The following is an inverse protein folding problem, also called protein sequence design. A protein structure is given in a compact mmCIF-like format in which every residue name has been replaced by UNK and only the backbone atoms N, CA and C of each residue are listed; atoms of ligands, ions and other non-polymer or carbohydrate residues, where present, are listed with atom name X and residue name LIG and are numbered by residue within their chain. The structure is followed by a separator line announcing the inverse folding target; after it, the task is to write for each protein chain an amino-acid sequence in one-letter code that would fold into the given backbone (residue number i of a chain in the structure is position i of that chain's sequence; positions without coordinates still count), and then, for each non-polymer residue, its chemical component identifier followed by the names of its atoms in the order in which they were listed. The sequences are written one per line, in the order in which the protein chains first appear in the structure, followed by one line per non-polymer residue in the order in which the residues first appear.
data_IF_934633928715
#
_entry.id   IF_934633928715
#
_cell.length_a   1.000
_cell.length_b   1.000
_cell.length_c   1.000
_cell.angle_alpha   90.00
_cell.angle_beta   90.00
_cell.angle_gamma   90.00
#
_symmetry.space_group_name_H-M   'P 1'
#
loop_
_entity.id
_entity.type
_entity.pdbx_description
1 polymer ?
#
# COMPACT_ATOMS: atom_id res chain seq x y z
N UNK A 1 -76.95 -8.67 -14.83
CA UNK A 1 -76.21 -8.84 -13.65
C UNK A 1 -74.64 -9.39 -13.36
N UNK A 2 -73.76 -8.69 -13.09
CA UNK A 2 -72.50 -8.66 -13.18
C UNK A 2 -71.76 -9.51 -12.75
N UNK A 3 -71.24 -10.68 -13.25
CA UNK A 3 -70.11 -11.29 -12.56
C UNK A 3 -68.51 -10.58 -13.52
N UNK A 4 -67.87 -9.82 -12.52
CA UNK A 4 -66.88 -9.19 -12.32
C UNK A 4 -66.40 -9.56 -11.12
N UNK A 5 -65.45 -10.30 -10.94
CA UNK A 5 -64.83 -10.98 -9.73
C UNK A 5 -63.96 -11.96 -10.51
N UNK A 6 -62.70 -11.65 -11.00
CA UNK A 6 -61.52 -12.51 -10.79
C UNK A 6 -60.74 -11.77 -11.85
N UNK A 7 -59.89 -10.55 -11.54
CA UNK A 7 -58.92 -9.95 -11.97
C UNK A 7 -57.86 -10.46 -10.78
N UNK A 8 -56.59 -11.20 -11.55
CA UNK A 8 -55.68 -11.51 -10.71
C UNK A 8 -55.27 -10.52 -10.19
N UNK A 9 -54.83 -9.80 -8.70
CA UNK A 9 -54.29 -8.81 -7.71
C UNK A 9 -52.90 -8.78 -8.43
N UNK A 10 -52.74 -7.74 -9.23
CA UNK A 10 -51.66 -7.31 -9.51
C UNK A 10 -50.83 -7.62 -8.37
N UNK A 11 -49.33 -8.11 -8.75
CA UNK A 11 -48.38 -8.99 -7.86
C UNK A 11 -47.91 -7.70 -7.36
N UNK A 12 -47.60 -7.10 -6.13
CA UNK A 12 -46.95 -6.14 -5.50
C UNK A 12 -45.54 -6.40 -5.98
N UNK A 13 -44.99 -5.98 -6.79
CA UNK A 13 -43.42 -5.90 -6.77
C UNK A 13 -42.74 -5.44 -5.58
N UNK A 14 -42.66 -6.20 -4.99
CA UNK A 14 -41.35 -6.07 -3.71
C UNK A 14 -40.39 -5.22 -3.73
N UNK A 15 -40.36 -3.98 -2.86
CA UNK A 15 -38.92 -2.73 -3.52
C UNK A 15 -37.92 -3.39 -3.28
N UNK A 16 -37.01 -3.61 -3.97
CA UNK A 16 -35.78 -4.29 -3.90
C UNK A 16 -34.86 -3.75 -2.63
N UNK A 17 -34.52 -4.70 -1.63
CA UNK A 17 -33.17 -4.79 -0.90
C UNK A 17 -31.47 -3.61 -1.26
N UNK A 18 -31.06 -2.92 -0.53
CA UNK A 18 -30.61 -2.05 -1.13
C UNK A 18 -29.49 -3.00 -1.59
N UNK A 19 -28.84 -4.25 -1.55
CA UNK A 19 -28.01 -5.36 -2.15
C UNK A 19 -28.10 -5.31 -3.58
N UNK A 20 -29.47 -5.67 -3.89
CA UNK A 20 -30.58 -6.22 -4.54
C UNK A 20 -30.36 -4.95 -5.88
N UNK A 21 -30.72 -3.79 -5.68
CA UNK A 21 -30.65 -2.61 -6.02
C UNK A 21 -29.48 -2.41 -6.82
N UNK A 22 -28.27 -1.83 -5.67
CA UNK A 22 -27.23 -2.12 -6.02
C UNK A 22 -26.42 -2.81 -7.45
N UNK A 23 -27.24 -3.99 -6.77
CA UNK A 23 -26.47 -5.21 -8.24
C UNK A 23 -27.39 -4.74 -9.22
N UNK A 24 -28.50 -4.54 -9.56
CA UNK A 24 -29.52 -3.92 -10.94
C UNK A 24 -28.39 -2.79 -11.27
N UNK A 25 -27.68 -2.06 -10.72
CA UNK A 25 -26.85 -1.05 -11.11
C UNK A 25 -25.72 -1.21 -11.46
N UNK A 26 -25.06 -2.99 -10.94
CA UNK A 26 -24.10 -3.01 -11.42
C UNK A 26 -23.89 -4.38 -12.38
N UNK A 27 -24.04 -5.39 -11.63
CA UNK A 27 -24.32 -7.20 -12.14
C UNK A 27 -25.00 -7.05 -13.18
N UNK A 28 -26.42 -6.39 -13.25
CA UNK A 28 -27.44 -6.39 -13.74
C UNK A 28 -27.63 -6.07 -15.01
N UNK A 29 -26.45 -5.57 -15.32
CA UNK A 29 -25.77 -4.99 -16.80
C UNK A 29 -25.25 -5.92 -17.54
N UNK A 30 -24.65 -6.75 -17.53
CA UNK A 30 -23.52 -8.10 -18.10
C UNK A 30 -24.48 -8.67 -18.88
N UNK A 31 -24.00 -9.25 -19.83
CA UNK A 31 -25.12 -10.56 -20.86
C UNK A 31 -23.89 -11.76 -21.05
N UNK A 32 -24.94 -12.64 -20.97
CA UNK A 32 -24.08 -14.33 -21.54
C UNK A 32 -23.23 -14.11 -23.12
N UNK A 33 -21.91 -13.54 -23.47
CA UNK A 33 -21.69 -13.56 -24.44
C UNK A 33 -22.39 -14.90 -25.96
N UNK A 34 -22.87 -14.19 -26.92
CA UNK A 34 -23.42 -14.69 -27.93
C UNK A 34 -22.71 -15.18 -29.44
N UNK A 35 -21.68 -13.95 -29.57
CA UNK A 35 -20.94 -13.76 -30.66
C UNK A 35 -19.62 -13.77 -30.54
N UNK A 36 -18.95 -13.93 -29.58
CA UNK A 36 -17.60 -14.07 -29.50
C UNK A 36 -17.28 -15.21 -27.91
N UNK A 37 -16.52 -16.59 -27.83
CA UNK A 37 -16.27 -17.38 -26.83
C UNK A 37 -16.07 -16.37 -25.02
N UNK A 38 -16.77 -16.53 -24.38
CA UNK A 38 -16.42 -15.98 -22.80
C UNK A 38 -15.10 -16.06 -22.84
N UNK A 39 -14.26 -17.14 -22.71
CA UNK A 39 -13.37 -17.38 -22.28
C UNK A 39 -11.68 -16.30 -23.67
N UNK A 40 -12.10 -16.22 -24.61
CA UNK A 40 -11.93 -15.54 -25.03
C UNK A 40 -12.18 -13.40 -24.89
N UNK A 41 -13.24 -13.73 -24.49
CA UNK A 41 -13.66 -12.10 -23.96
C UNK A 41 -12.90 -12.29 -22.54
N UNK A 42 -12.44 -13.13 -21.76
CA UNK A 42 -11.64 -13.02 -20.59
C UNK A 42 -10.57 -14.09 -19.87
N UNK A 43 -9.94 -14.08 -21.41
CA UNK A 43 -8.82 -14.91 -21.42
C UNK A 43 -7.72 -15.45 -20.36
N UNK A 44 -7.52 -14.35 -19.23
CA UNK A 44 -6.63 -14.39 -18.15
C UNK A 44 -7.15 -15.24 -17.36
N UNK A 45 -8.64 -15.74 -16.86
CA UNK A 45 -9.56 -15.94 -15.93
C UNK A 45 -9.22 -17.40 -15.56
N UNK A 46 -8.27 -18.33 -16.34
CA UNK A 46 -8.28 -19.87 -15.85
C UNK A 46 -6.73 -20.28 -15.73
N UNK A 47 -5.60 -19.41 -16.37
CA UNK A 47 -4.55 -20.45 -16.42
C UNK A 47 -3.56 -19.98 -15.24
N UNK A 48 -3.93 -18.85 -14.16
CA UNK A 48 -3.53 -19.06 -12.84
C UNK A 48 -4.12 -20.91 -12.03
N UNK A 49 -4.77 -21.24 -12.31
CA UNK A 49 -5.17 -22.54 -11.79
C UNK A 49 -6.89 -22.52 -10.94
N UNK A 50 -6.97 -21.01 -10.38
CA UNK A 50 -8.08 -20.59 -10.16
C UNK A 50 -9.26 -21.62 -10.30
N UNK A 51 -10.36 -21.74 -9.76
CA UNK A 51 -11.68 -22.37 -10.12
C UNK A 51 -12.53 -21.37 -9.73
N UNK A 52 -13.41 -20.56 -9.88
CA UNK A 52 -14.25 -19.96 -9.77
C UNK A 52 -15.96 -20.52 -10.58
N UNK A 53 -16.61 -21.56 -9.51
CA UNK A 53 -18.15 -21.69 -10.06
C UNK A 53 -18.73 -21.22 -10.20
N UNK A 54 -19.10 -20.03 -9.58
CA UNK A 54 -20.40 -19.31 -9.09
C UNK A 54 -19.75 -17.51 -8.68
N UNK A 55 -20.22 -16.57 -9.76
CA UNK A 55 -19.71 -15.45 -9.38
C UNK A 55 -20.25 -14.72 -9.18
N UNK A 56 -21.79 -15.05 -8.88
CA UNK A 56 -22.90 -14.46 -8.46
C UNK A 56 -22.80 -14.48 -6.74
N UNK A 57 -22.22 -15.33 -5.94
CA UNK A 57 -21.11 -15.32 -4.65
C UNK A 57 -20.57 -14.40 -4.21
N UNK A 58 -20.19 -13.47 -5.16
CA UNK A 58 -19.21 -12.45 -4.97
C UNK A 58 -20.23 -11.65 -3.93
N UNK A 59 -19.64 -11.01 -2.78
CA UNK A 59 -20.51 -10.00 -2.43
C UNK A 59 -19.70 -8.30 -2.55
N UNK A 60 -20.36 -7.51 -2.95
CA UNK A 60 -19.57 -6.32 -3.21
C UNK A 60 -19.18 -5.52 -2.08
N UNK A 61 -17.72 -5.46 -1.61
CA UNK A 61 -17.13 -5.00 -1.10
C UNK A 61 -17.65 -3.42 -0.18
N UNK A 62 -18.38 -2.71 -1.26
CA UNK A 62 -18.85 -1.54 -1.18
C UNK A 62 -20.10 -1.22 -2.06
N UNK A 63 -21.08 -0.33 -1.79
CA UNK A 63 -21.74 0.05 -2.61
C UNK A 63 -21.98 1.25 -3.04
N UNK A 64 -20.88 1.89 -3.83
CA UNK A 64 -21.30 3.25 -4.23
C UNK A 64 -21.62 3.23 -5.62
N UNK A 65 -22.39 4.11 -6.14
CA UNK A 65 -22.82 4.39 -7.78
C UNK A 65 -21.62 5.38 -8.13
N UNK A 66 -21.86 5.33 -9.56
CA UNK A 66 -20.85 6.72 -9.81
C UNK A 66 -21.27 8.18 -9.55
N UNK A 67 -22.71 8.38 -9.40
CA UNK A 67 -22.87 9.52 -8.77
C UNK A 67 -22.60 10.24 -7.28
N UNK A 68 -23.01 8.71 -6.33
CA UNK A 68 -22.53 8.93 -5.14
C UNK A 68 -20.76 8.71 -5.19
N UNK A 69 -20.32 8.13 -6.00
CA UNK A 69 -18.84 8.26 -5.89
C UNK A 69 -18.28 9.75 -6.31
N UNK A 70 -18.66 10.32 -7.23
CA UNK A 70 -18.30 11.68 -7.54
C UNK A 70 -18.89 12.85 -6.62
N UNK A 71 -20.18 12.41 -6.07
CA UNK A 71 -20.21 13.78 -4.64
C UNK A 71 -19.23 14.00 -4.05
N UNK A 72 -19.12 12.33 -3.64
CA UNK A 72 -18.31 12.57 -2.41
C UNK A 72 -16.30 12.97 -2.37
N UNK A 73 -15.86 12.24 -3.83
CA UNK A 73 -14.87 13.02 -3.84
C UNK A 73 -14.44 13.57 -4.55
N UNK A 74 -15.66 14.77 -5.26
CA UNK A 74 -15.28 16.28 -5.35
C UNK A 74 -15.05 16.77 -4.12
N UNK A 75 -15.97 16.59 -2.88
CA UNK A 75 -16.20 16.98 -1.81
C UNK A 75 -14.59 17.22 -1.03
N UNK A 76 -13.79 15.67 -1.62
CA UNK A 76 -12.83 16.14 -0.88
C UNK A 76 -11.64 16.60 -1.80
N UNK A 77 -11.52 16.85 -3.07
CA UNK A 77 -10.75 17.33 -3.30
C UNK A 77 -10.99 18.69 -3.31
N UNK A 78 -12.16 19.26 -3.16
CA UNK A 78 -12.01 20.87 -2.92
C UNK A 78 -11.22 21.21 -1.84
N UNK A 79 -11.91 20.28 -0.83
CA UNK A 79 -10.57 20.58 0.50
C UNK A 79 -9.06 20.61 0.77
N UNK A 80 -9.21 19.51 -0.10
CA UNK A 80 -8.05 19.01 0.17
C UNK A 80 -6.91 20.09 -0.75
N UNK A 81 -7.13 20.55 -1.70
CA UNK A 81 -6.44 21.25 -2.56
C UNK A 81 -6.92 22.65 -2.14
N UNK A 82 -7.52 23.20 -1.41
CA UNK A 82 -7.69 24.64 -0.76
C UNK A 82 -6.65 24.22 0.57
N UNK A 83 -6.46 23.14 1.02
CA UNK A 83 -5.49 23.15 2.17
C UNK A 83 -3.99 23.38 0.98
N UNK A 84 -3.93 22.20 0.37
CA UNK A 84 -2.93 22.67 -0.71
C UNK A 84 -2.26 23.72 -1.23
N UNK A 85 -3.20 24.89 -1.48
CA UNK A 85 -2.93 26.09 -1.66
C UNK A 85 -2.76 27.14 -0.89
N UNK A 86 -3.47 27.18 0.30
CA UNK A 86 -3.04 27.56 1.40
C UNK A 86 -1.97 27.63 1.73
N UNK A 87 -1.74 26.32 2.13
CA UNK A 87 0.02 25.32 2.39
C UNK A 87 1.35 25.92 1.79
N UNK A 88 0.74 26.61 -0.33
CA UNK A 88 2.46 26.88 -0.92
C UNK A 88 1.95 28.30 -0.66
N UNK A 89 0.95 28.99 -0.45
CA UNK A 89 0.67 30.32 -0.49
C UNK A 89 1.33 31.02 1.07
N UNK A 90 1.51 30.46 2.66
CA UNK A 90 1.89 30.69 3.24
C UNK A 90 3.50 30.46 3.78
N UNK A 91 3.73 29.52 2.81
CA UNK A 91 5.37 29.01 2.75
C UNK A 91 5.07 28.13 4.17
N UNK A 92 4.41 27.10 4.52
CA UNK A 92 4.14 26.25 5.10
C UNK A 92 5.32 25.31 5.45
N UNK A 93 6.30 25.04 4.31
CA UNK A 93 7.38 24.43 4.59
C UNK A 93 8.32 24.90 5.46
N UNK A 94 8.25 26.26 6.22
CA UNK A 94 8.85 26.77 7.26
C UNK A 94 8.30 26.37 8.47
N UNK A 95 6.89 25.54 8.26
CA UNK A 95 6.64 25.25 10.03
C UNK A 95 7.05 23.62 10.11
N UNK A 96 7.93 23.07 9.07
CA UNK A 96 8.82 22.01 9.41
C UNK A 96 9.31 21.46 10.38
N UNK A 97 9.37 20.45 11.15
CA UNK A 97 10.32 20.54 12.65
C UNK A 97 12.29 20.42 12.32
N UNK A 98 12.42 20.02 10.84
CA UNK A 98 13.60 20.33 10.81
C UNK A 98 13.99 19.49 9.28
N UNK A 99 14.82 20.55 8.79
CA UNK A 99 14.55 20.22 6.97
C UNK A 99 15.21 18.47 6.56
N UNK A 100 15.61 17.65 7.55
CA UNK A 100 16.19 16.35 7.82
C UNK A 100 14.90 15.51 7.03
N UNK A 101 13.55 15.87 7.71
CA UNK A 101 11.99 15.55 7.48
C UNK A 101 12.05 15.26 5.81
N UNK A 102 12.28 16.29 5.02
CA UNK A 102 12.31 16.08 3.71
C UNK A 102 13.06 15.09 3.14
N UNK A 103 13.56 14.34 3.37
CA UNK A 103 13.99 13.07 3.46
C UNK A 103 13.10 12.05 3.04
N UNK A 104 12.19 11.91 4.02
CA UNK A 104 11.31 10.60 4.32
C UNK A 104 10.13 11.44 2.97
N UNK A 105 10.14 12.11 2.39
CA UNK A 105 9.10 12.88 1.26
C UNK A 105 9.74 12.33 0.07
N UNK A 106 11.17 12.42 -0.17
CA UNK A 106 12.27 11.98 -1.11
C UNK A 106 11.73 10.75 -1.32
N UNK A 107 11.83 10.08 -0.16
CA UNK A 107 11.71 8.53 -0.34
C UNK A 107 10.15 8.03 -0.93
N UNK A 108 9.16 8.81 -0.14
CA UNK A 108 7.89 8.02 -0.63
C UNK A 108 7.63 8.88 -2.26
N UNK A 109 8.01 10.26 -3.17
CA UNK A 109 7.79 10.78 -4.04
C UNK A 109 8.29 9.68 -5.13
N UNK A 110 9.84 9.03 -4.69
CA UNK A 110 10.62 7.98 -5.77
C UNK A 110 10.25 6.68 -5.57
N UNK A 111 9.28 6.63 -4.43
CA UNK A 111 9.53 4.83 -3.97
C UNK A 111 7.92 4.49 -3.72
N UNK A 112 7.17 5.73 -3.62
CA UNK A 112 6.22 4.57 -3.62
C UNK A 112 4.77 5.70 -4.18
N UNK A 113 4.90 7.03 -4.44
CA UNK A 113 4.15 7.65 -5.22
C UNK A 113 3.90 6.55 -7.00
N UNK A 114 4.87 6.43 -7.37
CA UNK A 114 5.27 5.46 -8.50
C UNK A 114 4.55 4.06 -8.56
N UNK A 115 4.26 3.45 -7.43
CA UNK A 115 3.38 2.63 -7.00
C UNK A 115 1.90 2.65 -6.72
N UNK A 116 1.23 3.86 -6.77
CA UNK A 116 0.17 3.87 -6.55
C UNK A 116 -0.10 4.45 -8.05
N UNK A 117 0.42 4.83 -9.18
CA UNK A 117 0.15 4.71 -10.72
C UNK A 117 0.60 3.18 -11.17
N UNK A 118 0.80 2.44 -10.58
CA UNK A 118 1.47 1.16 -10.85
C UNK A 118 0.15 0.67 -10.59
N UNK A 119 -0.75 0.54 -9.48
CA UNK A 119 -1.61 0.48 -8.98
C UNK A 119 -2.95 0.26 -9.44
N UNK A 120 -2.87 1.86 -10.17
CA UNK A 120 -4.38 2.47 -11.35
C UNK A 120 -4.26 1.56 -11.65
N UNK A 121 -2.98 0.98 -12.86
CA UNK A 121 -3.11 0.51 -14.16
C UNK A 121 -3.04 -0.86 -13.90
N UNK A 122 -2.75 -2.01 -12.77
CA UNK A 122 -2.57 -3.27 -12.43
C UNK A 122 -4.34 -3.09 -11.84
N UNK A 123 -5.13 -2.20 -11.37
CA UNK A 123 -6.75 -2.58 -11.15
C UNK A 123 -7.20 -2.31 -12.33
N UNK A 124 -6.53 -1.36 -13.11
CA UNK A 124 -7.66 -1.11 -14.60
C UNK A 124 -7.90 -2.34 -15.29
N UNK A 125 -6.81 -2.83 -15.32
CA UNK A 125 -6.30 -4.42 -16.30
C UNK A 125 -7.20 -5.66 -15.56
N UNK A 126 -7.00 -5.95 -14.28
CA UNK A 126 -8.01 -6.61 -13.33
C UNK A 126 -9.13 -6.91 -13.29
N UNK A 127 -9.68 -5.21 -13.47
CA UNK A 127 -11.09 -4.38 -13.84
C UNK A 127 -11.48 -4.62 -14.99
N UNK A 128 -11.11 -5.06 -16.18
CA UNK A 128 -11.65 -5.79 -16.96
C UNK A 128 -11.27 -7.17 -17.29
N UNK A 129 -10.25 -7.80 -16.72
CA UNK A 129 -9.53 -9.47 -17.05
C UNK A 129 -10.92 -10.18 -16.49
N UNK A 130 -11.55 -9.72 -14.84
CA UNK A 130 -12.21 -10.82 -14.02
C UNK A 130 -13.58 -10.76 -15.10
N UNK A 131 -14.50 -11.94 -14.90
CA UNK A 131 -15.61 -12.23 -15.45
C UNK A 131 -16.91 -11.62 -14.44
N UNK A 132 -16.91 -11.67 -13.43
CA UNK A 132 -17.49 -11.48 -12.39
C UNK A 132 -18.06 -9.73 -12.59
N UNK A 133 -18.72 -9.41 -12.57
CA UNK A 133 -18.70 -7.29 -12.94
C UNK A 133 -18.55 -7.17 -11.25
N UNK A 134 -19.36 -7.81 -10.21
CA UNK A 134 -19.00 -6.63 -9.00
C UNK A 134 -17.56 -6.85 -8.70
N UNK A 135 -16.44 -7.90 -8.88
CA UNK A 135 -15.27 -7.70 -8.70
C UNK A 135 -14.57 -6.84 -10.19
N UNK A 136 -15.43 -6.41 -11.23
CA UNK A 136 -14.61 -5.53 -12.07
C UNK A 136 -14.76 -3.80 -11.19
N UNK A 137 -16.32 -4.04 -11.02
CA UNK A 137 -16.81 -2.82 -10.91
C UNK A 137 -16.25 -2.14 -9.92
N UNK A 138 -15.64 -3.09 -8.57
CA UNK A 138 -14.74 -3.29 -7.80
C UNK A 138 -13.66 -2.41 -7.88
N UNK A 139 -12.86 -3.50 -8.40
CA UNK A 139 -11.48 -2.66 -9.46
C UNK A 139 -10.74 -1.79 -9.78
N UNK A 140 -11.82 -1.26 -10.51
CA UNK A 140 -12.29 0.06 -11.61
C UNK A 140 -12.54 1.14 -10.95
N UNK A 141 -13.42 0.86 -9.45
CA UNK A 141 -13.23 1.93 -8.22
C UNK A 141 -12.00 2.08 -7.84
N UNK A 142 -11.44 1.13 -7.64
CA UNK A 142 -10.18 1.11 -6.51
C UNK A 142 -9.24 1.76 -7.94
N UNK A 143 -9.16 1.30 -9.16
CA UNK A 143 -8.50 1.93 -10.14
C UNK A 143 -8.10 3.76 -10.39
N UNK A 144 -9.55 4.23 -10.13
CA UNK A 144 -9.64 5.44 -10.07
C UNK A 144 -8.77 6.11 -8.50
N UNK A 145 -9.24 5.29 -7.99
CA UNK A 145 -8.38 5.65 -6.30
C UNK A 145 -6.73 5.76 -6.56
N UNK A 146 -6.58 4.86 -6.98
CA UNK A 146 -4.99 4.89 -7.26
C UNK A 146 -4.70 5.86 -7.81
N UNK A 147 -5.12 6.80 -9.23
CA UNK A 147 -5.19 7.54 -10.48
C UNK A 147 -5.19 8.41 -9.64
N UNK A 148 -6.50 9.04 -8.47
CA UNK A 148 -6.17 9.70 -7.34
C UNK A 148 -5.34 9.98 -6.36
N UNK A 149 -4.68 8.96 -6.09
CA UNK A 149 -3.45 9.07 -4.92
C UNK A 149 -2.13 9.33 -5.66
N UNK A 150 -1.91 8.49 -6.47
CA UNK A 150 -0.54 9.71 -7.75
C UNK A 150 -0.83 10.75 -8.06
N UNK A 151 -1.55 11.18 -8.28
CA UNK A 151 -2.09 12.64 -8.57
C UNK A 151 -2.04 13.68 -7.96
N UNK A 152 -2.23 13.10 -6.29
CA UNK A 152 -2.53 14.15 -4.92
C UNK A 152 -1.57 14.36 -4.28
N UNK A 153 -0.40 12.60 -4.36
CA UNK A 153 0.66 12.91 -4.01
C UNK A 153 1.54 13.74 -4.35
N UNK A 154 1.86 13.90 -5.64
CA UNK A 154 2.28 14.43 -7.05
C UNK A 154 2.50 16.36 -6.59
N UNK A 155 1.21 16.39 -6.42
CA UNK A 155 0.84 18.07 -6.05
C UNK A 155 1.38 17.72 -4.66
N UNK A 156 0.83 17.33 -3.81
CA UNK A 156 1.31 17.60 -2.33
C UNK A 156 3.28 18.00 -2.12
N UNK A 157 3.60 17.47 -3.08
CA UNK A 157 5.14 17.28 -2.91
C UNK A 157 5.53 18.71 -3.97
N UNK A 158 4.72 18.83 -5.23
CA UNK A 158 4.90 19.89 -5.74
C UNK A 158 5.83 20.95 -5.19
N UNK A 159 5.15 21.78 -4.49
CA UNK A 159 5.61 22.73 -3.48
C UNK A 159 7.15 22.75 -2.32
N UNK A 160 7.85 21.62 -2.43
CA UNK A 160 8.97 21.17 -1.70
C UNK A 160 9.80 21.05 -3.00
N UNK A 161 9.57 20.19 -4.27
CA UNK A 161 9.85 20.33 -5.52
C UNK A 161 10.59 21.49 -5.54
N UNK A 162 10.55 22.97 -5.80
CA UNK A 162 10.52 23.80 -5.89
C UNK A 162 11.75 24.41 -5.61
N UNK A 163 11.94 24.45 -3.74
CA UNK A 163 12.44 24.67 -3.16
C UNK A 163 13.82 23.92 -2.70
N UNK A 164 13.68 22.31 -2.48
CA UNK A 164 14.29 21.45 -2.28
C UNK A 164 14.88 20.61 -3.01
N UNK A 165 16.04 20.56 -2.83
CA UNK A 165 16.90 18.95 -4.12
C UNK A 165 16.12 17.42 -3.37
N UNK A 166 16.41 16.40 -4.82
CA UNK A 166 16.13 15.37 -4.74
C UNK A 166 14.70 15.31 -4.79
N UNK A 167 13.58 15.91 -5.11
CA UNK A 167 12.33 15.90 -5.82
C UNK A 167 11.87 15.77 -7.08
N UNK A 168 12.88 16.32 -8.16
CA UNK A 168 13.30 16.27 -9.35
C UNK A 168 13.57 15.25 -10.28
N UNK A 169 12.73 14.74 -11.51
CA UNK A 169 13.18 13.93 -11.87
C UNK A 169 12.53 12.26 -11.24
N UNK A 170 11.41 12.28 -10.21
CA UNK A 170 11.36 11.43 -9.14
C UNK A 170 10.95 9.82 -9.95
N UNK A 171 10.01 10.40 -11.13
CA UNK A 171 9.78 8.98 -11.90
C UNK A 171 10.95 8.69 -13.05
N UNK A 172 11.81 9.27 -13.45
CA UNK A 172 13.12 8.75 -14.24
C UNK A 172 14.00 8.01 -13.00
N UNK A 173 14.08 8.51 -11.95
CA UNK A 173 14.87 8.15 -10.54
C UNK A 173 14.20 6.45 -10.65
N UNK A 174 12.72 6.32 -10.55
CA UNK A 174 12.28 5.15 -10.29
C UNK A 174 12.62 3.83 -10.80
N UNK A 175 12.66 3.76 -12.07
CA UNK A 175 13.43 3.01 -13.13
C UNK A 175 14.65 2.68 -13.19
N UNK A 176 15.30 3.89 -12.38
CA UNK A 176 17.04 3.49 -12.33
C UNK A 176 18.00 3.52 -11.25
N UNK A 177 17.28 3.98 -10.63
CA UNK A 177 18.21 4.44 -9.01
C UNK A 177 18.28 2.76 -8.33
N UNK A 178 19.14 2.69 -7.83
CA UNK A 178 19.59 1.09 -7.69
C UNK A 178 18.82 0.42 -6.60
N UNK A 179 18.36 1.40 -5.33
CA UNK A 179 17.64 1.07 -4.55
C UNK A 179 15.67 1.22 -4.57
N UNK A 180 15.32 1.93 -5.79
CA UNK A 180 14.04 2.22 -6.62
C UNK A 180 13.79 0.92 -7.08
N UNK A 181 14.55 -0.03 -7.23
CA UNK A 181 14.37 -1.45 -7.84
C UNK A 181 13.82 -2.48 -7.12
N UNK A 182 13.85 -1.98 -5.59
CA UNK A 182 13.57 -2.80 -4.44
C UNK A 182 11.46 -2.66 -5.11
N UNK A 183 11.24 -1.22 -4.23
CA UNK A 183 9.68 -1.11 -4.58
C UNK A 183 9.22 -1.34 -5.98
N UNK A 184 9.55 -0.96 -7.51
CA UNK A 184 9.68 -1.27 -8.50
C UNK A 184 9.86 -2.95 -9.38
N UNK A 185 10.85 -3.62 -8.28
CA UNK A 185 10.40 -5.21 -8.82
C UNK A 185 9.27 -5.37 -8.21
N UNK A 186 9.21 -4.70 -6.98
CA UNK A 186 7.49 -5.23 -6.44
C UNK A 186 5.95 -5.36 -7.59
N UNK A 187 6.19 -4.52 -7.72
CA UNK A 187 5.60 -3.83 -8.55
C UNK A 187 5.05 -4.44 -9.70
N UNK A 188 6.34 -4.77 -10.47
CA UNK A 188 6.44 -5.29 -11.90
C UNK A 188 6.18 -6.88 -11.75
N UNK A 189 6.41 -7.14 -10.84
CA UNK A 189 6.33 -8.89 -10.25
C UNK A 189 4.39 -8.88 -10.66
N UNK A 190 4.07 -7.92 -9.59
CA UNK A 190 2.58 -8.01 -9.20
C UNK A 190 1.48 -8.25 -10.96
N UNK A 191 2.30 -6.66 -11.85
CA UNK A 191 1.52 -6.60 -12.55
C UNK A 191 1.52 -7.46 -14.01
N UNK A 192 2.38 -8.28 -13.85
CA UNK A 192 2.97 -9.26 -14.50
C UNK A 192 2.60 -10.97 -14.45
N UNK A 193 2.00 -10.66 -13.03
CA UNK A 193 1.45 -11.74 -13.03
C UNK A 193 -0.30 -11.69 -13.40
N UNK A 194 -0.98 -12.58 -13.18
CA UNK A 194 -2.43 -12.80 -13.59
C UNK A 194 -3.05 -12.18 -12.73
N UNK A 195 -4.71 -12.18 -12.64
CA UNK A 195 -5.66 -11.55 -12.06
C UNK A 195 -6.15 -11.52 -11.13
N UNK A 196 -5.83 -13.36 -10.52
CA UNK A 196 -6.71 -13.52 -9.33
C UNK A 196 -4.86 -13.19 -8.32
N UNK A 197 -3.82 -13.68 -8.71
CA UNK A 197 -2.52 -13.09 -8.23
C UNK A 197 -2.38 -12.22 -7.67
N UNK A 198 -2.60 -10.81 -8.62
CA UNK A 198 -2.78 -10.03 -8.34
C UNK A 198 -3.94 -8.94 -7.21
N UNK A 199 -4.96 -9.66 -7.16
CA UNK A 199 -5.83 -9.60 -5.90
C UNK A 199 -4.83 -9.73 -4.56
N UNK A 200 -4.62 -11.16 -4.70
CA UNK A 200 -3.97 -12.00 -3.45
C UNK A 200 -2.55 -10.59 -3.31
N UNK A 201 -1.98 -10.25 -4.20
CA UNK A 201 -0.71 -9.33 -3.98
C UNK A 201 -0.62 -8.15 -3.52
N UNK A 202 -1.81 -7.42 -4.23
CA UNK A 202 -2.23 -5.97 -4.40
C UNK A 202 -3.48 -5.91 -3.25
N UNK A 203 -4.12 -6.45 -3.78
CA UNK A 203 -5.61 -5.88 -2.63
C UNK A 203 -5.81 -7.24 -1.01
N UNK A 204 -5.27 -8.08 -1.36
CA UNK A 204 -4.90 -9.03 0.02
C UNK A 204 -3.64 -8.11 1.17
N UNK A 205 -2.32 -8.71 0.73
CA UNK A 205 -1.19 -8.70 1.20
C UNK A 205 -0.83 -7.15 1.00
N UNK A 206 -1.07 -6.34 0.52
CA UNK A 206 -0.25 -5.17 0.43
C UNK A 206 -1.68 -3.87 0.80
N UNK A 207 -2.84 -3.67 0.22
CA UNK A 207 -3.62 -3.38 0.88
C UNK A 207 -4.26 -3.67 1.89
N UNK A 208 -4.58 -4.53 2.55
CA UNK A 208 -4.78 -5.06 3.60
C UNK A 208 -3.91 -5.41 4.76
N UNK A 209 -2.69 -6.65 4.61
CA UNK A 209 -2.82 -7.21 5.77
C UNK A 209 -1.26 -6.03 6.22
N UNK A 210 -0.46 -5.23 5.21
CA UNK A 210 0.89 -4.72 5.45
C UNK A 210 0.86 -3.26 5.41
N UNK A 211 -0.57 -2.65 4.85
CA UNK A 211 -1.18 -1.28 4.30
C UNK A 211 -0.90 -0.04 5.88
N UNK A 212 -1.01 -0.49 6.86
CA UNK A 212 -0.96 0.27 8.34
C UNK A 212 0.58 0.43 8.54
N UNK A 213 1.28 -0.56 7.61
CA UNK A 213 2.80 -0.53 7.68
C UNK A 213 3.64 0.33 7.27
N UNK A 214 2.81 0.82 6.27
CA UNK A 214 3.30 1.68 5.42
C UNK A 214 2.36 3.31 5.57
N UNK A 215 1.08 3.00 5.65
CA UNK A 215 0.11 4.32 5.96
C UNK A 215 0.33 4.74 6.87
N UNK A 216 0.54 4.21 8.55
CA UNK A 216 0.62 4.99 9.29
C UNK A 216 1.76 5.84 9.35
N UNK A 217 2.75 5.40 9.39
CA UNK A 217 3.90 5.60 9.40
C UNK A 217 4.50 7.11 9.04
N UNK A 218 4.30 7.28 7.68
CA UNK A 218 3.89 8.31 6.83
C UNK A 218 3.15 9.32 7.22
N UNK A 219 1.41 9.24 7.21
CA UNK A 219 0.80 10.26 7.70
C UNK A 219 1.00 10.69 9.28
N UNK A 220 1.03 9.95 9.93
CA UNK A 220 1.49 10.46 11.60
C UNK A 220 2.81 10.91 11.34
N UNK A 221 3.76 10.55 10.91
CA UNK A 221 5.28 11.75 10.90
C UNK A 221 4.93 12.43 10.33
N UNK A 222 4.27 13.12 9.36
CA UNK A 222 3.99 14.39 9.03
C UNK A 222 2.81 15.30 9.57
N UNK A 223 1.99 14.21 10.21
CA UNK A 223 1.18 15.15 11.59
C UNK A 223 2.25 15.35 12.94
N UNK A 224 3.05 14.48 13.22
CA UNK A 224 4.12 14.92 14.13
C UNK A 224 5.48 16.20 13.50
N UNK A 225 5.42 16.11 12.48
CA UNK A 225 6.77 16.78 11.92
C UNK A 225 5.99 18.23 11.01
N UNK A 226 5.16 18.46 11.90
CA UNK A 226 4.53 19.60 11.12
C UNK A 226 4.08 19.44 9.76
N UNK A 227 3.90 18.89 8.87
CA UNK A 227 3.66 18.64 7.21
C UNK A 227 2.43 18.88 7.16
N UNK A 228 1.69 19.85 6.98
CA UNK A 228 -0.30 19.57 6.92
C UNK A 228 -0.53 19.07 5.14
N UNK A 229 0.51 19.64 4.15
CA UNK A 229 0.09 18.93 3.10
C UNK A 229 -0.28 17.25 3.05
N UNK A 230 0.90 16.52 3.07
CA UNK A 230 0.84 15.23 3.10
C UNK A 230 -0.04 14.67 4.69
N UNK A 231 -0.31 15.24 5.82
CA UNK A 231 -1.33 14.97 6.54
C UNK A 231 -2.65 15.23 5.53
N UNK A 232 -2.89 16.15 5.45
CA UNK A 232 -4.22 16.33 4.50
C UNK A 232 -4.59 15.27 3.38
N UNK A 233 -3.48 15.24 2.80
CA UNK A 233 -3.48 14.45 2.17
C UNK A 233 -3.86 12.56 2.37
N UNK A 234 -3.15 12.13 3.38
CA UNK A 234 -3.47 11.54 4.77
C UNK A 234 -5.13 11.32 4.87
N UNK A 235 -5.65 12.13 5.25
CA UNK A 235 -6.80 12.40 6.14
C UNK A 235 -7.89 12.11 5.10
N UNK A 236 -7.87 12.84 3.70
CA UNK A 236 -8.34 12.55 2.50
C UNK A 236 -8.54 11.27 1.71
N UNK A 237 -7.48 10.51 1.86
CA UNK A 237 -6.96 9.47 1.57
C UNK A 237 -8.10 7.84 2.26
N UNK A 238 -7.78 8.14 3.33
CA UNK A 238 -8.42 7.39 4.25
C UNK A 238 -9.91 6.44 4.17
N UNK A 239 -10.76 7.30 3.81
CA UNK A 239 -12.09 6.48 3.09
C UNK A 239 -11.85 6.18 1.84
N UNK A 240 -10.96 6.24 1.30
CA UNK A 240 -10.59 5.25 0.01
C UNK A 240 -9.58 3.73 0.82
N UNK A 241 -8.98 4.26 1.33
CA UNK A 241 -7.97 2.62 1.90
C UNK A 241 -9.20 2.03 2.55
N UNK A 242 -10.19 2.87 3.50
CA UNK A 242 -11.25 1.91 3.97
C UNK A 242 -12.18 0.49 2.57
N UNK A 243 -11.84 0.86 1.48
CA UNK A 243 -12.66 0.57 0.60
C UNK A 243 -11.82 -0.09 0.31
N UNK A 244 -10.61 -0.42 -0.09
CA UNK A 244 -9.98 -1.19 -0.97
C UNK A 244 -9.52 -2.09 0.56
N UNK A 245 -9.29 -1.87 1.25
CA UNK A 245 -9.31 -3.36 2.43
C UNK A 245 -10.10 -3.84 2.87
N UNK A 246 -11.49 -3.58 2.31
CA UNK A 246 -12.95 -4.83 2.31
C UNK A 246 -12.17 -5.00 1.06
N UNK A 247 -12.48 -4.54 -0.28
CA UNK A 247 -12.21 -5.50 -1.42
C UNK A 247 -11.17 -6.62 -1.37
N UNK A 248 -9.98 -6.34 -0.41
CA UNK A 248 -9.05 -7.02 -0.31
C UNK A 248 -9.36 -8.19 0.36
N UNK A 249 -10.12 -8.53 1.80
CA UNK A 249 -11.04 -9.36 2.13
C UNK A 249 -11.65 -10.18 1.90
N UNK A 250 -12.83 -9.31 1.04
CA UNK A 250 -13.67 -10.04 0.09
C UNK A 250 -13.21 -10.94 -1.17
N UNK A 251 -12.06 -10.34 -1.61
CA UNK A 251 -10.92 -11.33 -2.72
C UNK A 251 -10.65 -12.70 -2.31
N UNK A 252 -9.92 -12.28 -1.20
CA UNK A 252 -8.75 -13.63 -1.14
C UNK A 252 -10.26 -14.68 -0.10
N UNK A 253 -11.10 -14.09 0.52
CA UNK A 253 -12.61 -15.31 0.77
C UNK A 253 -13.60 -15.60 0.25
N UNK A 254 -13.93 -14.83 -0.89
CA UNK A 254 -14.24 -15.13 -2.20
C UNK A 254 -13.85 -16.12 -2.81
N UNK A 255 -12.44 -15.98 -3.42
CA UNK A 255 -11.80 -17.09 -3.75
C UNK A 255 -11.46 -18.86 -3.07
N UNK A 256 -11.27 -18.41 -1.86
CA UNK A 256 -11.68 -19.82 -0.97
C UNK A 256 -12.68 -20.71 -0.93
N UNK A 257 -13.98 -19.86 -0.78
CA UNK A 257 -15.27 -20.58 -0.90
C UNK A 257 -15.22 -20.65 -1.71
N UNK A 258 -15.00 -20.64 -3.02
CA UNK A 258 -15.05 -21.26 -4.72
C UNK A 258 -14.67 -22.91 -4.61
N UNK A 259 -13.43 -22.86 -4.41
CA UNK A 259 -12.93 -24.36 -4.98
C UNK A 259 -11.64 -24.59 -3.68
N UNK A 260 -11.97 -26.23 -3.22
CA UNK A 260 -10.72 -26.19 -2.04
C UNK A 260 -9.41 -26.74 -2.52
N UNK A 261 -9.60 -26.44 -4.29
CA UNK A 261 -8.12 -26.26 -5.01
C UNK A 261 -7.31 -25.09 -5.01
N UNK A 262 -8.01 -24.50 -4.65
CA UNK A 262 -7.75 -22.68 -4.12
C UNK A 262 -6.93 -22.59 -3.40
N UNK A 263 -7.11 -23.20 -2.43
CA UNK A 263 -6.40 -23.01 -0.83
C UNK A 263 -4.90 -23.33 -1.42
N UNK A 264 -4.32 -24.38 -2.00
CA UNK A 264 -2.71 -24.29 -1.82
C UNK A 264 -2.34 -23.46 -2.67
N UNK A 265 -2.85 -22.79 -3.64
CA UNK A 265 -2.41 -21.44 -4.47
C UNK A 265 -2.58 -20.01 -3.70
N UNK A 266 -3.69 -19.80 -3.23
CA UNK A 266 -4.07 -18.86 -2.31
C UNK A 266 -3.10 -18.75 -1.17
N UNK A 267 -2.35 -19.82 -0.41
CA UNK A 267 -1.54 -19.74 0.70
C UNK A 267 -0.27 -19.81 -0.40
N UNK A 268 -0.01 -20.21 -1.00
CA UNK A 268 1.78 -19.85 -2.03
C UNK A 268 1.52 -18.38 -2.29
N UNK A 269 1.22 -17.57 -2.75
CA UNK A 269 0.39 -16.52 -2.90
C UNK A 269 0.65 -15.62 -1.59
N UNK A 270 0.12 -15.78 -0.69
CA UNK A 270 0.10 -15.31 0.36
C UNK A 270 1.62 -15.21 1.02
N UNK A 271 2.41 -16.92 1.40
CA UNK A 271 3.64 -16.93 1.57
C UNK A 271 4.28 -15.89 0.65
N UNK A 272 4.35 -16.15 -0.34
CA UNK A 272 5.11 -14.91 -1.69
C UNK A 272 5.14 -13.50 -1.03
N UNK A 273 3.75 -13.18 -1.28
CA UNK A 273 3.72 -11.36 -1.15
C UNK A 273 3.83 -11.06 0.35
N UNK A 274 3.53 -12.03 1.73
CA UNK A 274 3.77 -11.58 2.71
C UNK A 274 5.42 -10.94 2.65
N UNK A 275 6.37 -12.14 2.28
CA UNK A 275 7.30 -11.80 2.28
C UNK A 275 8.26 -10.63 1.54
N UNK A 276 7.71 -10.43 -0.07
CA UNK A 276 8.20 -9.37 -0.96
C UNK A 276 7.20 -8.14 -0.28
N UNK A 277 6.61 -8.30 0.54
CA UNK A 277 6.13 -6.66 0.96
C UNK A 277 6.96 -6.20 2.21
N UNK A 278 6.88 -7.42 2.77
CA UNK A 278 7.99 -7.12 4.09
C UNK A 278 9.08 -6.66 3.92
N UNK A 279 9.73 -7.31 2.73
CA UNK A 279 11.37 -6.62 2.11
C UNK A 279 11.08 -5.12 1.87
N UNK A 280 10.05 -5.19 1.00
CA UNK A 280 9.74 -3.69 0.55
C UNK A 280 9.35 -2.61 1.96
N UNK A 281 9.22 -3.00 3.11
CA UNK A 281 8.94 -2.17 4.49
C UNK A 281 9.91 -2.52 4.93
N UNK A 282 11.32 -2.48 4.58
CA UNK A 282 12.52 -1.79 4.69
C UNK A 282 12.66 -0.97 4.85
N UNK A 283 12.32 -0.47 3.71
CA UNK A 283 12.56 1.08 3.25
C UNK A 283 11.53 1.99 4.47
N UNK A 284 10.25 1.80 4.61
CA UNK A 284 9.77 2.75 5.44
C UNK A 284 10.41 2.22 7.25
N UNK A 285 10.74 1.08 7.40
CA UNK A 285 11.38 0.75 9.31
C UNK A 285 12.13 1.75 9.26
N UNK A 286 13.43 2.09 8.34
CA UNK A 286 14.26 3.17 8.41
C UNK A 286 13.60 4.44 8.07
N UNK A 287 12.79 5.16 7.57
CA UNK A 287 12.25 6.48 7.73
C UNK A 287 11.81 6.68 8.72
N UNK A 288 10.46 5.52 9.31
CA UNK A 288 10.06 5.91 10.48
C UNK A 288 11.03 6.21 11.75
N UNK A 289 12.35 4.95 11.74
CA UNK A 289 12.95 5.76 12.81
C UNK A 289 14.08 6.36 12.79
N UNK A 290 14.44 6.63 11.52
CA UNK A 290 15.51 7.55 11.51
C UNK A 290 15.51 9.02 10.76
N UNK A 291 14.12 8.81 9.41
CA UNK A 291 14.50 9.95 8.69
C UNK A 291 13.04 11.26 9.36
N UNK A 292 12.60 10.78 10.40
CA UNK A 292 11.73 11.81 11.14
C UNK A 292 12.26 12.46 12.35
N UNK A 293 12.69 13.44 12.34
CA UNK A 293 13.14 14.03 13.69
C UNK A 293 12.17 14.12 14.81
N UNK A 294 10.96 14.19 14.84
CA UNK A 294 10.24 13.69 16.01
C UNK A 294 9.79 12.63 15.57
N UNK A 295 10.01 11.94 16.37
CA UNK A 295 9.30 10.20 16.66
C UNK A 295 8.21 10.10 16.91
N UNK A 296 7.61 9.37 16.17
CA UNK A 296 5.71 8.51 16.76
C UNK A 296 6.36 7.24 17.57
N UNK A 297 6.23 6.89 17.11
CA UNK A 297 6.40 4.82 17.52
C UNK A 297 7.92 4.59 16.69
N UNK A 298 8.44 3.31 17.36
CA UNK A 298 9.48 2.97 16.35
C UNK A 298 8.75 1.52 15.40
N UNK A 299 9.26 1.32 14.64
CA UNK A 299 9.25 0.55 13.17
C UNK A 299 9.09 -0.97 14.45
N UNK A 300 9.49 -1.49 15.40
CA UNK A 300 9.36 -2.46 16.12
C UNK A 300 7.97 -2.87 16.86
N UNK A 301 7.74 -1.45 17.38
CA UNK A 301 6.18 -0.97 18.03
C UNK A 301 5.23 -1.21 16.90
N UNK A 302 5.68 -0.40 15.72
CA UNK A 302 4.46 -0.56 14.74
C UNK A 302 4.52 -1.92 14.04
N UNK A 303 5.26 -2.87 13.84
CA UNK A 303 5.83 -3.87 13.57
C UNK A 303 4.14 -4.95 14.69
N UNK A 304 4.49 -4.61 16.13
CA UNK A 304 3.90 -5.99 17.12
C UNK A 304 2.31 -5.24 16.70
N UNK A 305 1.81 -3.92 16.88
CA UNK A 305 0.83 -3.69 16.81
C UNK A 305 -0.54 -4.40 15.48
N UNK A 306 0.64 -3.43 14.25
CA UNK A 306 -0.01 -3.37 13.16
C UNK A 306 0.12 -5.22 12.38
N UNK A 307 1.39 -5.78 12.67
CA UNK A 307 1.59 -7.17 12.36
C UNK A 307 1.14 -8.29 12.82
N UNK A 308 1.42 -7.95 14.33
CA UNK A 308 1.66 -9.62 15.02
C UNK A 308 0.29 -9.25 15.58
N UNK A 309 -0.86 -8.55 16.31
CA UNK A 309 -1.88 -7.84 16.77
C UNK A 309 -2.41 -8.14 15.46
N UNK A 310 -2.94 -7.43 14.79
CA UNK A 310 -3.85 -7.33 13.88
C UNK A 310 -3.59 -8.30 12.49
N UNK A 311 -2.44 -8.47 12.28
CA UNK A 311 -2.26 -9.76 11.28
C UNK A 311 -2.17 -10.83 11.80
N UNK A 312 -1.78 -11.09 13.49
CA UNK A 312 -2.22 -12.58 13.74
C UNK A 312 -3.72 -12.95 13.85
N UNK A 313 -4.97 -11.39 14.51
CA UNK A 313 -6.03 -11.91 14.70
C UNK A 313 -6.40 -12.69 13.41
N UNK A 314 -6.21 -11.40 12.23
CA UNK A 314 -6.65 -11.82 10.85
C UNK A 314 -6.38 -13.02 10.52
N UNK A 315 -5.08 -14.25 10.41
CA UNK A 315 -4.97 -15.48 10.23
C UNK A 315 -5.45 -16.42 11.09
N UNK A 316 -5.97 -15.86 12.15
CA UNK A 316 -7.03 -17.18 13.05
C UNK A 316 -7.78 -16.88 12.34
N UNK A 317 -8.83 -16.17 12.31
CA UNK A 317 -9.95 -16.00 11.79
C UNK A 317 -10.07 -16.43 10.18
N UNK A 318 -8.91 -16.80 9.31
CA UNK A 318 -8.38 -16.98 8.06
C UNK A 318 -8.34 -18.58 8.12
N UNK A 319 -8.29 -18.90 9.33
CA UNK A 319 -7.75 -20.69 9.75
C UNK A 319 -8.77 -21.29 9.30
N UNK A 320 -10.29 -20.82 9.33
CA UNK A 320 -11.43 -21.84 8.92
C UNK A 320 -12.05 -22.44 7.99
N UNK A 321 -10.86 -21.58 7.09
CA UNK A 321 -10.47 -22.36 5.18
C UNK A 321 -9.38 -22.98 4.94
N UNK A 322 -8.31 -23.10 6.34
CA UNK A 322 -7.27 -23.93 6.23
C UNK A 322 -5.94 -22.78 6.10
N UNK A 323 -6.07 -21.79 5.89
CA UNK A 323 -5.28 -20.80 5.54
C UNK A 323 -4.34 -20.72 7.31
N UNK A 324 -2.99 -20.94 6.81
CA UNK A 324 -1.77 -20.34 7.97
C UNK A 324 -1.56 -19.39 7.77
N UNK A 325 -0.71 -18.71 9.21
CA UNK A 325 0.44 -17.58 9.02
C UNK A 325 1.17 -17.97 7.56
N UNK A 326 1.61 -16.65 6.87
CA UNK A 326 2.68 -16.82 5.82
C UNK A 326 4.27 -16.93 6.61
N UNK A 327 4.55 -18.26 5.26
CA UNK A 327 6.00 -18.18 5.22
C UNK A 327 6.69 -16.90 5.66
N UNK A 328 8.09 -17.06 6.94
CA UNK A 328 8.72 -16.28 7.08
C UNK A 328 8.21 -15.09 8.23
N UNK A 329 6.78 -15.13 8.32
CA UNK A 329 6.59 -14.59 9.78
C UNK A 329 7.09 -14.71 11.00
N UNK A 330 7.60 -15.34 11.30
CA UNK A 330 8.29 -15.97 12.61
C UNK A 330 9.68 -14.68 12.25
N UNK A 331 10.63 -15.22 11.19
CA UNK A 331 11.49 -14.23 10.72
C UNK A 331 11.35 -12.48 11.28
N UNK A 332 10.07 -12.40 10.66
CA UNK A 332 9.56 -10.78 10.78
C UNK A 332 9.79 -10.07 11.96
N UNK A 333 9.03 -11.21 12.87
CA UNK A 333 9.05 -10.60 14.13
C UNK A 333 10.31 -10.64 14.58
N UNK A 334 10.99 -11.13 14.66
CA UNK A 334 12.73 -11.22 15.07
C UNK A 334 13.31 -10.63 14.47
N UNK A 335 13.47 -10.19 13.33
CA UNK A 335 14.12 -9.27 12.50
C UNK A 335 13.54 -7.65 12.92
N UNK A 336 12.31 -7.15 13.33
CA UNK A 336 11.83 -6.06 13.90
C UNK A 336 12.97 -5.22 14.48
N UNK A 337 13.83 -6.12 15.81
CA UNK A 337 14.57 -5.44 16.12
C UNK A 337 16.22 -5.10 15.77
N UNK A 338 15.95 -5.11 14.20
CA UNK A 338 17.31 -4.86 13.35
C UNK A 338 16.99 -4.26 11.74
N UNK A 339 15.89 -4.21 11.81
CA UNK A 339 15.71 -4.23 10.10
C UNK A 339 15.95 -2.03 9.75
N UNK A 340 15.32 -1.62 10.62
CA UNK A 340 15.93 0.40 10.48
C UNK A 340 16.82 0.23 10.69
N UNK A 341 17.72 -0.38 11.30
CA UNK A 341 19.29 0.61 11.90
C UNK A 341 20.18 -0.17 10.53
N UNK A 342 20.01 -1.67 10.17
CA UNK A 342 20.97 -2.32 9.48
C UNK A 342 20.01 -1.52 7.83
N UNK A 343 19.36 -0.94 7.85
CA UNK A 343 19.50 -0.33 6.71
C UNK A 343 19.37 1.17 6.41
N UNK A 344 19.30 1.87 7.31
CA UNK A 344 19.97 2.78 7.68
C UNK A 344 21.19 2.68 7.33
N UNK A 345 22.51 1.93 8.50
CA UNK A 345 23.47 1.62 8.09
C UNK A 345 24.07 1.58 6.48
N UNK A 346 23.13 0.88 6.03
CA UNK A 346 23.34 0.96 4.55
C UNK A 346 23.29 1.70 3.57
N UNK A 347 22.22 3.01 3.79
CA UNK A 347 22.36 4.16 3.07
C UNK A 347 23.16 5.49 3.51
N UNK A 348 23.40 5.01 4.61
CA UNK A 348 24.81 6.05 5.11
C UNK A 348 25.65 5.52 4.73
N UNK A 349 26.32 4.54 4.15
CA UNK A 349 27.71 4.14 3.41
C UNK A 349 27.51 4.23 1.71
N UNK A 350 26.05 4.10 1.39
CA UNK A 350 25.98 4.26 0.14
C UNK A 350 25.18 5.73 -0.40
N UNK A 351 25.04 6.23 0.64
CA UNK A 351 24.41 7.61 0.45
C UNK A 351 24.82 8.72 -0.97
N UNK A 352 25.91 8.73 -1.16
CA UNK A 352 26.33 9.33 -2.58
C UNK A 352 25.54 8.73 -3.99
N UNK A 353 25.00 7.76 -3.81
CA UNK A 353 24.18 6.53 -5.11
C UNK A 353 22.69 7.17 -4.68
N UNK A 354 22.18 8.04 -3.43
CA UNK A 354 20.57 7.91 -3.42
C UNK A 354 20.25 9.20 -3.39
N UNK A 355 19.20 9.31 -3.87
CA UNK A 355 18.60 11.37 -4.05
C UNK A 355 17.89 12.03 -2.95
N UNK A 356 18.42 11.29 -1.23
CA UNK A 356 18.18 12.01 -0.71
C UNK A 356 19.37 11.78 0.69
N UNK A 357 19.50 12.77 1.47
CA UNK A 357 20.59 12.43 2.00
C UNK A 357 20.41 11.76 3.47
N UNK A 358 21.67 11.40 4.40
CA UNK A 358 21.56 10.48 5.41
C UNK A 358 22.50 11.16 6.00
N UNK A 359 22.79 10.93 7.45
CA UNK A 359 23.44 11.79 9.00
C UNK A 359 23.89 10.15 9.93
N UNK A 360 24.57 10.94 10.78
CA UNK A 360 24.60 10.25 12.12
C UNK A 360 23.71 10.46 12.97
N UNK A 361 23.17 9.66 13.58
CA UNK A 361 21.91 10.02 14.83
C UNK A 361 22.60 10.77 15.95
N UNK A 362 21.84 11.87 16.22
CA UNK A 362 21.73 13.07 17.55
C UNK A 362 21.87 11.99 18.90
N UNK A 363 23.16 11.98 19.94
CA UNK A 363 22.94 11.35 21.47
C UNK A 363 21.67 11.33 21.70
N UNK A 364 20.12 11.95 21.65
CA UNK A 364 19.01 12.02 22.00
C UNK A 364 18.26 10.72 21.28
N UNK A 365 19.13 11.02 19.91
CA UNK A 365 17.84 10.21 18.93
C UNK A 365 18.49 8.48 19.31
N UNK A 366 19.84 8.40 19.50
CA UNK A 366 20.37 7.23 20.14
C UNK A 366 20.20 6.75 21.30
N UNK A 367 19.60 7.36 22.00
CA UNK A 367 18.93 7.30 23.51
C UNK A 367 17.69 6.96 23.32
N UNK A 368 16.78 7.65 22.55
CA UNK A 368 15.76 7.03 22.14
C UNK A 368 15.68 5.48 21.73
N UNK A 369 16.97 4.86 21.07
CA UNK A 369 16.92 4.13 20.18
C UNK A 369 17.04 2.99 20.89
N UNK A 370 17.99 3.05 22.01
CA UNK A 370 18.44 2.30 23.32
C UNK A 370 17.26 1.80 23.84
N UNK A 371 16.05 2.64 24.03
CA UNK A 371 14.91 2.47 25.24
C UNK A 371 14.13 1.62 24.03
N UNK A 372 13.94 1.93 22.74
CA UNK A 372 12.86 1.24 21.89
C UNK A 372 13.69 -0.43 21.18
N UNK A 373 14.99 -0.50 21.25
CA UNK A 373 15.96 -1.58 21.20
C UNK A 373 16.46 -2.27 21.98
N UNK A 374 16.07 -2.56 23.23
CA UNK A 374 16.95 -2.56 24.37
C UNK A 374 17.72 -3.82 24.36
N UNK A 375 17.48 -4.48 23.58
CA UNK A 375 18.23 -5.89 23.21
C UNK A 375 18.79 -6.19 21.87
N UNK A 376 19.15 -5.12 21.21
CA UNK A 376 20.24 -4.76 20.15
C UNK A 376 20.96 -3.70 19.80
N UNK A 377 20.39 -2.32 20.33
CA UNK A 377 20.74 -1.34 19.70
C UNK A 377 22.26 -1.08 20.18
N UNK A 378 22.37 -1.03 21.57
CA UNK A 378 23.58 -0.73 22.56
C UNK A 378 24.37 -1.85 21.75
N UNK A 379 24.37 -2.98 21.47
CA UNK A 379 25.30 -4.17 21.49
C UNK A 379 26.06 -4.09 19.84
N UNK A 380 24.91 -3.67 18.98
CA UNK A 380 25.39 -4.43 17.37
C UNK A 380 25.06 -2.83 16.71
N UNK A 381 24.57 -1.44 17.12
CA UNK A 381 24.19 -0.48 16.04
C UNK A 381 25.01 1.23 16.57
N UNK A 382 24.76 1.23 18.07
CA UNK A 382 25.52 2.60 18.63
C UNK A 382 26.92 2.50 18.63
N UNK A 383 27.78 1.28 19.08
CA UNK A 383 29.29 1.45 18.25
C UNK A 383 29.44 1.77 16.79
N UNK A 384 28.65 1.24 16.08
CA UNK A 384 29.24 1.71 14.59
C UNK A 384 28.59 3.22 14.67
N UNK A 385 27.70 3.63 14.69
CA UNK A 385 27.36 4.79 14.50
C UNK A 385 28.00 6.01 15.51
N UNK A 386 28.66 5.91 16.73
CA UNK A 386 29.79 6.38 17.56
C UNK A 386 31.21 6.00 16.86
N UNK A 387 31.67 5.30 16.35
CA UNK A 387 32.63 4.82 15.56
C UNK A 387 32.71 5.96 14.25
N UNK A 388 31.64 6.11 13.40
CA UNK A 388 31.14 6.80 12.50
C UNK A 388 31.56 8.38 12.28
N UNK A 389 30.82 8.46 13.17
CA UNK A 389 30.56 9.94 14.17
C UNK A 389 31.94 10.45 14.61
N UNK A 390 32.82 9.68 14.97
CA UNK A 390 33.94 10.29 15.18
C UNK A 390 35.25 10.33 13.74
N UNK A 391 34.86 9.07 12.47
CA UNK A 391 35.30 9.36 11.63
C UNK A 391 34.80 10.87 11.40
N UNK A 392 33.44 10.95 10.93
CA UNK A 392 33.35 12.02 9.96
C UNK A 392 33.67 13.18 10.88
N UNK A 393 34.11 13.57 12.30
CA UNK A 393 34.31 15.05 13.14
C UNK A 393 35.62 14.59 12.51
N UNK A 394 36.29 13.67 12.07
CA UNK A 394 38.16 13.13 11.89
C UNK A 394 38.13 14.33 10.30
N UNK A 395 37.33 14.28 9.34
CA UNK A 395 37.24 14.47 8.10
C UNK A 395 36.67 13.39 7.64
N UNK A 396 37.00 12.13 7.79
CA UNK A 396 36.91 11.07 6.97
C UNK A 396 35.26 10.20 7.34
N UNK A 397 34.67 10.88 6.42
CA UNK A 397 33.07 10.42 6.47
C UNK A 397 33.10 9.52 5.28
N UNK A 398 32.07 8.13 6.26
CA UNK A 398 32.55 6.78 5.73
C UNK A 398 31.91 7.50 4.18
N UNK A 399 32.04 6.25 2.91
CA UNK A 399 31.52 5.84 2.02
C UNK A 399 32.33 4.83 1.55
N UNK A 400 31.07 4.11 1.41
CA UNK A 400 31.60 2.45 0.50
C UNK A 400 31.78 2.61 -0.92
N UNK A 401 33.26 2.13 -1.35
CA UNK A 401 33.42 2.73 -3.10
C UNK A 401 32.85 1.37 -3.87
N UNK A 402 32.38 0.16 -3.18
CA UNK A 402 32.08 -0.79 -3.85
C UNK A 402 31.21 -1.35 -3.88
N UNK A 403 30.04 -1.87 -5.16
CA UNK A 403 28.65 -2.19 -5.07
C UNK A 403 28.70 -3.32 -4.24
N UNK A 404 27.53 -3.38 -3.38
CA UNK A 404 26.74 -4.02 -2.60
C UNK A 404 26.35 -5.74 -3.57
N UNK A 405 26.28 -7.14 -3.33
CA UNK A 405 25.56 -8.09 -3.60
C UNK A 405 24.24 -7.46 -3.65
N UNK A 406 23.30 -7.72 -4.69
CA UNK A 406 21.54 -7.41 -4.02
C UNK A 406 20.80 -8.91 -4.25
N UNK A 407 20.04 -9.29 -3.67
CA UNK A 407 19.13 -10.16 -3.65
C UNK A 407 18.82 -10.45 -4.95
N UNK A 408 18.73 -11.27 -5.71
CA UNK A 408 18.17 -11.79 -6.87
C UNK A 408 16.32 -11.96 -6.81
N UNK A 409 15.54 -11.73 -5.73
CA UNK A 409 14.40 -11.84 -5.77
C UNK A 409 13.80 -10.35 -5.31
N UNK A 410 14.05 -9.85 -4.31
CA UNK A 410 13.52 -8.38 -3.29
C UNK A 410 14.97 -7.35 -3.94
N UNK A 411 16.02 -7.89 -4.59
CA UNK A 411 16.78 -6.45 -5.09
C UNK A 411 17.13 -5.48 -4.02
N UNK A 412 17.49 -5.93 -2.38
CA UNK A 412 17.47 -4.94 -1.56
C UNK A 412 19.70 -5.30 -1.56
#
# INVERSE_FOLDING_TARGET
MTDIANAPKAATTKKPGLKERYALMTRGLDWETTYQPMEEVFPYATYEGIKIHDWDKWEDPFRLTMDAYWKYQAEKEQKLYAIMDAFAQNNGHLGLTDARYLNSLKLFLTGVSPLEYMAHRGFAHVGRQLPGVGARVACQMQSLDELRHAQTQIHSMSNYNKLYDGFHSWRHMHDRVWYLSVPKSFFDDAITAGPFEYMIAIGFSFEYVLTNLLFVPFISGAAYNGDMGAMAFGFSAQSDESRHMTLGLEAIKFMLEQDPDNLPIVQHWIDKWFWRGYRVLTLVAMMLDYMLPKKVMSWKEAWEIYAEENGGALFQDLARYGIRPPLGWQQACDDKEHLSAQAWSTFYQYQGAAPFHTWMPSAEEMDWQSEKYPDSFDEYYRPRFEHWAEQEAAGNRFYNGTLPMLCQVCQI
#
